data_IF_109489764323
#
_entry.id   IF_109489764323
#
_cell.length_a   1.000
_cell.length_b   1.000
_cell.length_c   1.000
_cell.angle_alpha   90.00
_cell.angle_beta   90.00
_cell.angle_gamma   90.00
#
_symmetry.space_group_name_H-M   'P 1'
#
loop_
_entity.id
_entity.type
_entity.pdbx_description
1 polymer ?
#
# COMPACT_ATOMS: atom_id res chain seq x y z
N UNK A 1 -5.94 12.29 -1.98
CA UNK A 1 -7.24 12.58 -2.42
C UNK A 1 -8.36 12.10 -1.87
N UNK A 2 -9.20 13.10 -1.47
CA UNK A 2 -10.57 13.07 -1.06
C UNK A 2 -11.47 11.94 -2.21
N UNK A 3 -12.09 11.19 -0.79
CA UNK A 3 -13.51 10.27 -1.54
C UNK A 3 -14.32 9.85 -1.08
N UNK A 4 -15.30 10.69 -1.42
CA UNK A 4 -16.71 10.15 -0.60
C UNK A 4 -16.98 9.09 -0.96
N UNK A 5 -17.91 8.73 0.64
CA UNK A 5 -18.40 7.56 1.30
C UNK A 5 -20.00 7.23 1.15
N UNK A 6 -20.51 6.73 0.65
CA UNK A 6 -21.58 6.57 0.05
C UNK A 6 -22.79 6.05 1.57
N UNK A 7 -23.61 5.92 1.89
CA UNK A 7 -23.77 5.78 3.28
C UNK A 7 -23.99 4.47 3.30
N UNK A 8 -24.61 3.41 2.82
CA UNK A 8 -24.66 1.72 2.59
C UNK A 8 -23.13 1.75 3.07
N UNK A 9 -21.84 2.05 2.90
CA UNK A 9 -20.67 1.97 2.37
C UNK A 9 -19.36 2.49 3.83
N UNK A 10 -20.57 3.51 4.59
CA UNK A 10 -19.86 3.67 5.93
C UNK A 10 -19.54 3.31 6.60
N UNK A 11 -19.98 1.72 7.31
CA UNK A 11 -19.64 0.49 7.95
C UNK A 11 -18.50 0.51 7.62
N UNK A 12 -17.63 0.55 6.27
CA UNK A 12 -16.25 -0.28 6.16
C UNK A 12 -15.22 0.50 6.70
N UNK A 13 -14.57 -0.72 7.61
CA UNK A 13 -13.17 -0.51 8.34
C UNK A 13 -12.34 -0.02 7.85
N UNK A 14 -11.57 0.74 7.79
CA UNK A 14 -10.68 1.24 7.19
C UNK A 14 -9.11 0.46 6.71
N UNK A 15 -9.10 -0.72 7.33
CA UNK A 15 -8.71 -2.36 6.91
C UNK A 15 -9.02 -2.31 5.26
N UNK A 16 -10.58 -2.35 5.07
CA UNK A 16 -10.87 -2.52 4.23
C UNK A 16 -10.74 -1.71 2.53
N UNK A 17 -10.83 -0.73 3.37
CA UNK A 17 -10.10 0.49 2.03
C UNK A 17 -8.69 0.28 2.25
N UNK A 18 -7.78 0.21 2.77
CA UNK A 18 -6.24 -0.07 2.97
C UNK A 18 -5.69 -1.28 1.92
N UNK A 19 -6.94 -2.70 2.28
CA UNK A 19 -6.90 -3.54 1.38
C UNK A 19 -7.54 -3.43 -0.28
N UNK A 20 -8.25 -3.01 0.33
CA UNK A 20 -8.68 -2.65 -1.58
C UNK A 20 -7.78 -1.58 -2.52
N UNK A 21 -7.23 -0.73 -1.95
CA UNK A 21 -6.28 -0.21 -2.08
C UNK A 21 -4.72 -0.66 -2.61
N UNK A 22 -4.35 -1.65 -1.45
CA UNK A 22 -3.41 -2.64 -1.77
C UNK A 22 -3.50 -3.81 -3.19
N UNK A 23 -4.80 -3.85 -2.96
CA UNK A 23 -4.92 -4.42 -4.14
C UNK A 23 -5.18 -4.06 -5.47
N UNK A 24 -5.79 -2.43 -5.63
CA UNK A 24 -5.68 -1.73 -6.52
C UNK A 24 -4.38 -1.60 -6.88
N UNK A 25 -3.01 -0.80 -6.24
CA UNK A 25 -1.85 -0.76 -6.65
C UNK A 25 -0.98 -1.72 -7.18
N UNK A 26 -0.62 -3.35 -6.18
CA UNK A 26 -0.16 -4.24 -6.38
C UNK A 26 -1.17 -5.21 -7.52
N UNK A 27 -2.41 -5.04 -7.66
CA UNK A 27 -3.16 -5.97 -8.59
C UNK A 27 -3.01 -5.12 -9.80
N UNK A 28 -3.50 -4.15 -9.77
CA UNK A 28 -3.80 -3.04 -11.11
C UNK A 28 -3.43 -3.62 -12.74
N UNK A 29 -3.87 -3.02 -13.95
CA UNK A 29 -2.77 -3.12 -14.97
C UNK A 29 -1.77 -2.23 -15.10
N UNK A 30 -1.21 -1.42 -14.60
CA UNK A 30 -0.17 -0.76 -14.74
C UNK A 30 0.82 -1.33 -14.12
N UNK A 31 1.04 -2.24 -12.59
CA UNK A 31 1.84 -3.20 -12.30
C UNK A 31 2.25 -4.16 -12.95
N UNK A 32 1.03 -4.53 -13.58
CA UNK A 32 0.77 -5.92 -14.43
C UNK A 32 2.24 -6.53 -15.12
N UNK A 33 2.93 -5.53 -15.90
CA UNK A 33 4.22 -6.03 -16.44
C UNK A 33 5.47 -6.11 -15.63
N UNK A 34 5.55 -5.16 -14.19
CA UNK A 34 6.45 -5.39 -13.19
C UNK A 34 6.17 -6.92 -12.76
N UNK A 35 5.08 -6.95 -12.20
CA UNK A 35 4.53 -8.74 -11.22
C UNK A 35 4.72 -9.42 -12.25
N UNK A 36 4.85 -9.42 -13.65
CA UNK A 36 4.77 -10.80 -14.27
C UNK A 36 6.23 -11.03 -14.23
N UNK A 37 7.24 -9.63 -14.37
CA UNK A 37 8.72 -10.20 -14.25
C UNK A 37 8.93 -10.86 -13.29
N UNK A 38 8.81 -9.84 -12.11
CA UNK A 38 8.96 -10.40 -10.72
C UNK A 38 8.43 -11.44 -10.67
N UNK A 39 7.41 -12.34 -10.82
CA UNK A 39 7.17 -13.49 -10.59
C UNK A 39 8.02 -14.50 -11.46
N UNK A 40 8.03 -14.39 -13.17
CA UNK A 40 8.88 -15.05 -13.41
C UNK A 40 10.43 -15.13 -13.28
N UNK A 41 10.80 -14.25 -13.00
CA UNK A 41 12.33 -14.16 -12.02
C UNK A 41 12.55 -15.30 -11.22
N UNK A 42 11.01 -14.72 -10.09
CA UNK A 42 11.81 -15.56 -8.66
C UNK A 42 12.53 -14.21 -7.78
N UNK A 43 12.37 -12.97 -8.16
CA UNK A 43 13.36 -12.42 -7.80
C UNK A 43 13.35 -11.83 -6.18
N UNK A 44 14.40 -12.68 -5.02
CA UNK A 44 14.11 -11.63 -3.66
C UNK A 44 14.79 -10.77 -3.88
N UNK A 45 14.44 -9.74 -3.90
CA UNK A 45 14.91 -8.26 -4.17
C UNK A 45 14.98 -7.49 -2.66
N UNK A 46 14.82 -8.09 -1.39
CA UNK A 46 14.56 -7.77 -0.27
C UNK A 46 15.70 -8.04 0.98
N UNK A 47 16.38 -7.10 0.88
CA UNK A 47 17.46 -7.46 2.15
C UNK A 47 17.31 -6.78 3.12
N UNK A 48 16.87 -6.70 4.27
CA UNK A 48 16.63 -6.18 5.48
C UNK A 48 17.03 -7.39 6.92
N UNK A 49 18.17 -7.21 7.13
CA UNK A 49 18.59 -8.33 8.24
C UNK A 49 17.60 -8.21 9.40
N UNK A 50 17.55 -7.13 10.42
CA UNK A 50 16.77 -6.47 10.66
C UNK A 50 15.30 -6.73 10.58
N UNK A 51 14.79 -6.54 10.07
CA UNK A 51 12.79 -6.75 9.42
C UNK A 51 12.97 -8.44 9.92
N UNK A 52 11.99 -8.78 10.74
CA UNK A 52 11.06 -10.03 11.06
C UNK A 52 10.95 -10.93 9.77
N UNK A 53 11.35 -11.84 8.88
CA UNK A 53 11.03 -12.19 8.01
C UNK A 53 10.24 -13.63 8.71
N UNK A 54 9.06 -13.72 8.63
CA UNK A 54 8.37 -14.52 9.09
C UNK A 54 8.18 -16.20 8.12
N UNK A 55 9.47 -16.60 8.11
CA UNK A 55 9.73 -18.02 6.89
C UNK A 55 8.32 -18.68 7.17
N UNK A 56 7.32 -18.91 7.82
CA UNK A 56 6.09 -19.58 7.74
C UNK A 56 5.67 -18.78 6.59
N UNK A 57 5.05 -17.48 6.46
CA UNK A 57 4.33 -17.09 5.55
C UNK A 57 4.94 -16.83 4.46
N UNK A 58 4.38 -17.88 2.34
CA UNK A 58 5.23 -17.84 1.49
C UNK A 58 4.66 -16.56 1.22
N UNK A 59 5.54 -15.87 0.36
CA UNK A 59 5.47 -14.58 -0.97
C UNK A 59 3.78 -14.85 -1.31
N UNK A 60 3.28 -13.23 -1.48
CA UNK A 60 2.15 -13.40 -2.42
C UNK A 60 2.91 -13.28 -3.71
N UNK A 61 2.29 -14.61 -4.49
CA UNK A 61 3.11 -13.99 -6.36
C UNK A 61 1.82 -13.80 -7.22
N UNK A 62 0.52 -14.37 -6.32
CA UNK A 62 -0.43 -13.88 -7.57
C UNK A 62 -1.85 -12.81 -6.89
N UNK A 63 -2.46 -12.04 -8.07
CA UNK A 63 -3.21 -11.05 -7.08
C UNK A 63 -4.47 -11.27 -6.48
N UNK A 64 -4.80 -12.71 -6.71
CA UNK A 64 -5.83 -13.86 -5.98
C UNK A 64 -5.64 -13.59 -4.56
N UNK A 65 -4.46 -13.93 -3.89
CA UNK A 65 -4.11 -14.06 -2.69
C UNK A 65 -4.20 -13.01 -2.10
N UNK A 66 -4.16 -11.99 -2.82
CA UNK A 66 -4.78 -10.55 -2.23
C UNK A 66 -6.34 -10.05 -1.60
N UNK A 67 -6.71 -10.73 -0.61
CA UNK A 67 -7.89 -10.02 -0.22
C UNK A 67 -8.19 -8.62 -0.05
N UNK A 68 -9.45 -8.49 -0.81
CA UNK A 68 -10.23 -7.11 -1.19
C UNK A 68 -10.67 -6.40 0.08
N UNK A 69 -10.70 -6.98 1.56
CA UNK A 69 -11.42 -7.02 2.76
C UNK A 69 -10.38 -6.83 3.82
N UNK A 70 -9.16 -8.00 3.26
CA UNK A 70 -8.42 -7.81 4.36
C UNK A 70 -7.14 -7.62 4.05
N UNK A 71 -6.07 -6.88 5.07
CA UNK A 71 -4.60 -7.07 4.53
C UNK A 71 -4.01 -7.79 4.96
N UNK A 72 -2.48 -8.24 4.08
CA UNK A 72 -2.11 -9.15 4.27
C UNK A 72 -1.00 -9.06 5.73
N UNK A 73 -0.71 -9.97 6.47
CA UNK A 73 -0.27 -9.78 7.67
C UNK A 73 1.23 -9.21 7.59
N UNK A 74 1.87 -8.40 8.48
CA UNK A 74 3.06 -7.83 8.69
C UNK A 74 3.85 -8.87 8.18
N UNK A 75 5.15 -8.54 7.93
CA UNK A 75 5.92 -9.68 7.56
C UNK A 75 5.49 -10.19 5.94
N UNK A 76 4.54 -10.20 5.79
CA UNK A 76 4.18 -10.75 4.20
C UNK A 76 5.18 -10.01 3.21
N UNK A 77 5.74 -11.09 2.09
CA UNK A 77 6.33 -10.08 1.14
C UNK A 77 5.65 -10.80 -0.03
N UNK A 78 5.06 -9.62 -0.67
CA UNK A 78 4.90 -9.12 -2.46
C UNK A 78 5.64 -9.53 -3.51
N UNK A 79 5.25 -9.96 -3.92
CA UNK A 79 5.88 -10.39 -5.14
C UNK A 79 7.82 -10.43 -5.26
N UNK A 80 7.79 -10.44 -4.08
CA UNK A 80 9.30 -10.67 -3.60
C UNK A 80 10.31 -9.78 -3.68
N UNK A 81 9.40 -8.28 -3.88
CA UNK A 81 10.14 -7.17 -4.13
C UNK A 81 9.34 -5.94 -2.97
N UNK A 82 8.27 -6.30 -2.10
CA UNK A 82 7.84 -5.64 -0.97
C UNK A 82 7.06 -6.40 -0.46
N UNK A 83 7.76 -5.95 1.02
CA UNK A 83 7.53 -6.56 2.64
C UNK A 83 6.80 -5.16 3.34
N UNK A 84 5.32 -5.83 3.75
CA UNK A 84 4.67 -5.04 4.74
C UNK A 84 6.01 -5.34 5.81
N UNK A 85 6.48 -4.19 6.91
CA UNK A 85 6.73 -3.52 7.62
C UNK A 85 6.02 -3.13 8.77
N UNK A 86 5.27 -2.41 8.51
CA UNK A 86 4.01 -1.67 9.78
C UNK A 86 2.28 -1.95 9.13
N UNK A 87 1.49 -2.26 9.71
CA UNK A 87 0.29 -2.14 9.79
C UNK A 87 -0.22 -1.48 10.94
N UNK A 88 -1.06 -0.06 10.82
CA UNK A 88 -1.80 0.68 12.33
C UNK A 88 -3.35 0.90 11.28
N UNK A 89 -4.14 -0.34 12.24
CA UNK A 89 -5.41 0.10 11.30
C UNK A 89 -5.80 0.71 13.21
N UNK A 90 -6.68 1.89 13.08
CA UNK A 90 -7.12 2.37 14.48
C UNK A 90 -8.77 1.37 14.48
N UNK A 91 -9.44 1.33 15.80
CA UNK A 91 -10.16 0.38 15.97
C UNK A 91 -11.09 1.41 16.29
N UNK A 92 -12.59 1.00 16.40
CA UNK A 92 -13.79 1.92 16.75
C UNK A 92 -13.31 2.13 18.05
N UNK A 93 -13.17 3.01 18.74
CA UNK A 93 -12.76 3.78 20.56
C UNK A 93 -11.41 3.95 20.44
N UNK A 94 -10.42 4.31 19.88
CA UNK A 94 -8.91 4.54 20.31
C UNK A 94 -9.14 6.03 19.78
N UNK A 95 -10.23 6.93 19.24
CA UNK A 95 -10.69 8.42 19.43
C UNK A 95 -10.82 9.14 20.51
N UNK A 96 -10.78 8.37 22.05
CA UNK A 96 -10.62 8.86 23.49
C UNK A 96 -9.75 9.57 23.71
N UNK A 97 -9.49 10.85 22.99
CA UNK A 97 -9.08 12.18 23.09
C UNK A 97 -8.90 13.23 22.53
N UNK A 98 -9.61 13.12 21.34
CA UNK A 98 -9.55 14.68 20.31
C UNK A 98 -8.53 14.83 19.30
N UNK A 99 -8.07 13.31 18.33
CA UNK A 99 -7.53 14.36 17.24
C UNK A 99 -8.95 14.86 16.54
N UNK A 100 -8.83 15.84 15.76
CA UNK A 100 -10.18 16.07 14.96
C UNK A 100 -10.05 15.08 13.57
N UNK A 101 -8.34 14.48 12.94
CA UNK A 101 -8.44 13.44 12.16
C UNK A 101 -8.21 12.34 12.35
N UNK A 102 -8.28 11.11 12.16
CA UNK A 102 -8.03 9.83 12.72
C UNK A 102 -7.00 9.00 11.27
N UNK A 103 -5.65 8.81 11.10
CA UNK A 103 -5.28 8.06 10.56
C UNK A 103 -5.22 6.50 10.51
N UNK A 104 -5.05 5.50 9.56
CA UNK A 104 -4.50 4.59 9.35
C UNK A 104 -3.95 4.17 8.40
N UNK A 105 -2.72 3.54 8.46
CA UNK A 105 -1.76 3.21 7.93
C UNK A 105 -1.12 1.97 7.52
N UNK A 106 -0.60 1.52 6.33
CA UNK A 106 0.22 0.10 6.21
C UNK A 106 1.44 0.50 5.35
N UNK A 107 2.61 0.11 5.78
CA UNK A 107 3.90 0.38 5.28
C UNK A 107 4.35 -1.07 4.69
N UNK A 108 5.09 -0.67 3.43
CA UNK A 108 6.15 -1.51 3.07
C UNK A 108 7.31 -1.26 2.31
N UNK A 109 8.19 -2.06 3.02
CA UNK A 109 9.97 -1.71 2.40
C UNK A 109 9.97 -2.73 1.53
N UNK A 110 10.84 -1.47 0.36
CA UNK A 110 11.47 -2.74 -0.85
C UNK A 110 13.10 -2.09 -0.90
N UNK A 111 13.78 -2.78 -1.89
CA UNK A 111 15.04 -2.84 -2.17
C UNK A 111 16.15 -3.50 -0.77
N UNK A 112 16.99 -3.06 -0.31
CA UNK A 112 18.00 -3.76 0.33
C UNK A 112 18.41 -2.28 1.35
N UNK A 113 18.45 -3.06 2.78
CA UNK A 113 19.20 -1.72 3.51
C UNK A 113 20.85 -2.16 3.85
N UNK A 114 21.71 -2.57 2.96
CA UNK A 114 22.89 -3.27 2.79
C UNK A 114 22.98 -2.79 0.97
N UNK A 115 22.56 -2.60 0.38
CA UNK A 115 22.47 -2.18 -1.10
C UNK A 115 22.92 -0.68 -1.69
N UNK A 116 22.53 0.00 -2.74
CA UNK A 116 22.23 0.79 -3.12
C UNK A 116 21.25 1.46 -2.96
N UNK A 117 19.68 0.80 -3.12
CA UNK A 117 18.09 1.44 -3.42
C UNK A 117 17.77 0.37 -2.39
N UNK A 118 17.04 1.45 -1.37
CA UNK A 118 15.71 1.02 -0.50
C UNK A 118 15.12 2.25 -0.73
N UNK A 119 13.64 1.71 -0.06
CA UNK A 119 12.66 2.86 0.41
C UNK A 119 11.76 2.19 1.00
N UNK A 120 10.71 3.18 1.27
CA UNK A 120 9.37 2.98 1.72
C UNK A 120 8.51 3.53 1.06
N UNK A 121 6.90 2.65 0.55
CA UNK A 121 5.55 3.19 0.36
C UNK A 121 4.71 3.34 1.56
N UNK A 122 4.13 4.18 1.75
CA UNK A 122 2.82 4.21 2.71
C UNK A 122 1.83 4.78 2.52
N UNK A 123 0.70 3.54 2.61
CA UNK A 123 -0.83 4.07 2.16
C UNK A 123 -1.67 4.44 3.48
N UNK A 124 -1.78 5.60 3.20
CA UNK A 124 -2.64 5.65 4.75
C UNK A 124 -4.27 6.41 3.95
N UNK A 125 -5.44 6.36 5.41
CA UNK A 125 -6.48 6.53 4.85
C UNK A 125 -6.97 7.62 6.40
N UNK A 126 -7.28 8.78 5.95
CA UNK A 126 -7.43 9.73 7.06
C UNK A 126 -9.11 9.96 6.86
N UNK A 127 -9.54 10.20 8.03
CA UNK A 127 -10.78 10.45 8.69
C UNK A 127 -11.36 11.66 9.39
N UNK A 128 -12.05 12.39 8.92
CA UNK A 128 -12.59 13.69 9.74
C UNK A 128 -13.68 13.17 10.71
N UNK A 129 -13.42 14.26 11.93
CA UNK A 129 -14.66 13.69 12.72
C UNK A 129 -15.82 14.38 12.36
N UNK A 130 -17.05 13.96 12.59
CA UNK A 130 -17.84 14.75 11.91
C UNK A 130 -17.98 14.41 10.31
N UNK A 131 -17.31 13.90 9.25
CA UNK A 131 -17.58 13.76 8.07
C UNK A 131 -17.40 12.53 7.69
N UNK A 132 -18.50 11.55 8.17
CA UNK A 132 -19.00 10.40 7.79
C UNK A 132 -18.82 9.45 6.07
N UNK A 133 -19.35 10.63 5.43
CA UNK A 133 -19.14 10.90 3.65
C UNK A 133 -18.10 11.18 2.99
N UNK A 134 -17.13 11.12 3.89
CA UNK A 134 -15.53 11.52 3.30
C UNK A 134 -14.09 10.85 3.75
N UNK A 135 -13.61 10.30 3.37
CA UNK A 135 -12.25 10.24 3.81
C UNK A 135 -11.31 10.62 3.06
N UNK A 136 -9.83 10.66 3.26
CA UNK A 136 -8.67 11.43 2.45
C UNK A 136 -7.69 9.97 2.04
N UNK A 137 -7.36 9.42 0.82
CA UNK A 137 -6.82 8.40 0.65
C UNK A 137 -5.37 9.08 0.37
N UNK A 138 -4.05 8.71 1.30
CA UNK A 138 -2.72 8.97 0.49
C UNK A 138 -2.09 8.10 0.20
N UNK A 139 -0.88 7.92 -0.55
CA UNK A 139 0.78 7.87 -1.08
C UNK A 139 1.80 8.74 -0.62
N UNK A 140 2.51 8.37 0.02
CA UNK A 140 3.97 8.52 0.78
C UNK A 140 4.84 7.62 -0.07
N UNK A 141 5.61 7.98 -0.53
CA UNK A 141 7.29 7.03 -0.88
C UNK A 141 8.48 7.40 -0.51
N UNK A 142 9.50 6.91 0.02
CA UNK A 142 11.19 7.85 0.27
C UNK A 142 12.01 6.83 -0.36
N UNK A 143 13.04 6.99 -0.95
CA UNK A 143 13.78 6.02 -1.69
C UNK A 143 15.38 6.71 -1.12
N UNK A 144 15.98 5.85 -0.94
CA UNK A 144 17.10 6.48 -0.60
C UNK A 144 18.36 5.65 -0.82
N UNK A 145 19.81 5.58 -0.75
CA UNK A 145 20.94 4.78 -1.05
C UNK A 145 21.42 4.86 0.51
N UNK A 146 21.04 3.49 1.30
CA UNK A 146 21.75 3.41 2.21
C UNK A 146 22.97 3.00 2.83
N UNK A 147 24.24 3.53 1.51
CA UNK A 147 25.05 3.22 2.00
C UNK A 147 26.11 4.54 1.35
N UNK A 148 25.16 5.71 1.46
CA UNK A 148 25.72 7.02 1.20
C UNK A 148 25.95 7.34 -0.65
N UNK A 149 25.38 8.20 -0.96
CA UNK A 149 25.58 8.42 -2.45
C UNK A 149 24.13 8.84 -2.78
N UNK A 150 24.32 9.09 -4.53
CA UNK A 150 22.61 9.26 -5.41
C UNK A 150 22.42 7.68 -5.56
N UNK A 151 20.39 8.06 -5.59
CA UNK A 151 19.98 6.98 -6.40
C UNK A 151 20.54 6.65 -7.24
N UNK A 152 20.78 5.31 -7.74
CA UNK A 152 21.38 4.47 -8.99
C UNK A 152 20.35 4.54 -10.31
N UNK A 153 19.15 6.02 -9.93
CA UNK A 153 18.86 6.25 -11.31
C UNK A 153 19.16 7.74 -11.50
N UNK A 154 19.39 7.78 -12.55
CA UNK A 154 19.42 9.26 -13.52
C UNK A 154 18.32 9.79 -13.28
N UNK A 155 18.58 11.50 -13.25
CA UNK A 155 18.19 12.49 -13.24
C UNK A 155 16.92 12.65 -13.91
N UNK A 156 16.53 12.30 -15.42
CA UNK A 156 15.31 12.19 -16.09
C UNK A 156 14.51 10.80 -15.73
N UNK A 157 14.95 10.11 -14.76
CA UNK A 157 13.80 9.18 -14.51
C UNK A 157 13.14 9.28 -13.17
N UNK A 158 13.35 10.55 -12.58
CA UNK A 158 12.29 11.13 -11.59
C UNK A 158 10.94 11.29 -11.74
N UNK A 159 10.86 12.03 -13.34
CA UNK A 159 9.45 12.10 -13.28
C UNK A 159 8.89 11.35 -14.11
N UNK A 160 9.30 10.42 -14.39
CA UNK A 160 8.83 9.00 -15.03
C UNK A 160 8.61 7.96 -14.22
N UNK A 161 8.94 8.05 -12.84
CA UNK A 161 9.12 7.57 -11.93
C UNK A 161 7.76 7.97 -11.50
N UNK A 162 7.45 9.50 -10.88
CA UNK A 162 6.38 10.10 -10.31
C UNK A 162 5.15 10.08 -11.13
N UNK A 163 5.65 10.09 -12.41
CA UNK A 163 3.77 9.71 -13.12
C UNK A 163 3.69 8.17 -12.90
N UNK A 164 4.29 7.47 -13.07
CA UNK A 164 4.33 6.00 -12.61
C UNK A 164 3.38 5.59 -11.56
N UNK A 165 4.21 6.23 -10.17
CA UNK A 165 3.80 6.52 -9.03
C UNK A 165 1.89 7.07 -9.02
N UNK A 166 1.84 8.50 -9.84
CA UNK A 166 0.46 8.70 -9.87
C UNK A 166 -0.51 7.52 -10.79
N UNK A 167 -0.23 7.14 -11.83
CA UNK A 167 -0.92 5.89 -12.43
C UNK A 167 -1.01 5.09 -11.42
N UNK A 168 -0.39 4.37 -10.63
CA UNK A 168 -0.03 3.02 -9.69
C UNK A 168 -1.18 3.63 -8.87
N UNK A 169 -0.94 4.71 -8.28
CA UNK A 169 -2.03 5.53 -7.10
C UNK A 169 -3.91 5.80 -7.86
N UNK A 170 -3.42 6.10 -9.12
CA UNK A 170 -4.84 6.09 -9.40
C UNK A 170 -6.08 4.62 -9.93
N UNK A 171 -4.75 3.60 -10.10
CA UNK A 171 -5.50 2.57 -9.71
C UNK A 171 -5.72 2.26 -8.66
N UNK A 172 -4.97 2.04 -7.19
CA UNK A 172 -5.34 1.90 -6.27
C UNK A 172 -6.68 2.67 -6.00
N UNK A 173 -6.85 3.61 -6.39
CA UNK A 173 -8.48 4.83 -5.64
C UNK A 173 -9.31 4.26 -6.42
N UNK A 174 -8.70 3.72 -8.09
CA UNK A 174 -9.70 3.34 -8.55
C UNK A 174 -10.61 1.64 -8.05
N UNK A 175 -9.87 0.73 -7.37
CA UNK A 175 -10.16 -0.10 -6.88
C UNK A 175 -11.05 0.53 -5.51
N UNK A 176 -10.37 1.08 -4.75
CA UNK A 176 -11.19 1.45 -3.57
C UNK A 176 -12.58 1.98 -3.47
N UNK A 177 -12.70 2.63 -4.60
CA UNK A 177 -14.36 3.22 -5.41
C UNK A 177 -14.87 2.41 -5.94
N UNK A 178 -14.33 0.78 -6.23
CA UNK A 178 -15.00 -0.30 -6.69
C UNK A 178 -15.40 -0.64 -5.20
N UNK A 179 -14.91 -0.75 -4.38
CA UNK A 179 -15.18 -1.90 -3.46
C UNK A 179 -16.55 -0.67 -2.52
N UNK A 180 -16.26 0.53 -2.81
CA UNK A 180 -17.62 1.02 -2.07
C UNK A 180 -19.12 1.08 -2.79
N UNK A 181 -18.70 0.93 -4.08
CA UNK A 181 -19.69 0.89 -4.77
C UNK A 181 -20.67 -0.75 -5.09
N UNK A 182 -19.90 -1.60 -4.90
CA UNK A 182 -20.40 -3.01 -4.75
C UNK A 182 -20.79 -3.29 -3.65
N UNK A 183 -20.69 -2.45 -2.46
CA UNK A 183 -22.06 -2.73 -1.37
C UNK A 183 -23.34 -1.99 -1.58
N UNK A 184 -23.32 -1.49 -3.04
CA UNK A 184 -24.83 -1.22 -3.32
C UNK A 184 -25.85 -2.19 -3.54
N UNK A 185 -25.36 -3.25 -3.44
CA UNK A 185 -25.64 -4.62 -4.81
C UNK A 185 -26.28 -5.57 -3.74
N UNK A 186 -25.65 -5.87 -3.08
CA UNK A 186 -26.38 -7.02 -1.42
C UNK A 186 -27.37 -6.48 -0.65
#
# INVERSE_FOLDING_TARGET
MDVSIPEHARDLTDQVFLAAFVRGFFGGKVFAPERAVLKIAKLDLLNYPNLKRNASISPVWHVNQLAGDELPPVTTILFGAFQISDSQILRPGDMSTHPVESESSVDFVFGSSQGNFCGTHQFSILRTKGHPERARVRYAHVSCNPNGGKLPMPDFMAPLHNLYAMLLFREAVGEVKRRLEFQDQR
#
